data_IF_415956799698
#
_entry.id   IF_415956799698
#
_cell.length_a   1.000
_cell.length_b   1.000
_cell.length_c   1.000
_cell.angle_alpha   90.00
_cell.angle_beta   90.00
_cell.angle_gamma   90.00
#
_symmetry.space_group_name_H-M   'P 1'
#
loop_
_entity.id
_entity.type
_entity.pdbx_description
1 polymer ?
#
# COMPACT_ATOMS: atom_id res chain seq x y z
N UNK A 1 -53.99 -7.88 -39.13
CA UNK A 1 -53.29 -6.59 -38.20
C UNK A 1 -52.35 -7.77 -37.27
N UNK A 2 -51.22 -7.79 -37.51
CA UNK A 2 -50.31 -9.17 -36.73
C UNK A 2 -49.24 -8.15 -35.96
N UNK A 3 -49.04 -7.76 -34.69
CA UNK A 3 -48.77 -7.59 -33.46
C UNK A 3 -47.28 -8.10 -33.60
N UNK A 4 -46.22 -7.52 -33.78
CA UNK A 4 -44.63 -7.78 -33.84
C UNK A 4 -44.21 -7.75 -32.44
N UNK A 5 -44.01 -8.37 -31.44
CA UNK A 5 -43.77 -7.89 -30.24
C UNK A 5 -42.02 -7.65 -30.57
N UNK A 6 -41.31 -6.30 -29.67
CA UNK A 6 -40.49 -5.70 -29.62
C UNK A 6 -39.52 -6.56 -28.41
N UNK A 7 -38.66 -7.50 -28.93
CA UNK A 7 -37.16 -7.77 -27.74
C UNK A 7 -36.84 -6.28 -27.03
N UNK A 8 -36.56 -6.38 -25.89
CA UNK A 8 -35.67 -5.52 -25.45
C UNK A 8 -34.74 -6.12 -24.72
N UNK A 9 -33.63 -5.69 -25.55
CA UNK A 9 -32.38 -5.99 -25.08
C UNK A 9 -32.13 -5.23 -24.01
N UNK A 10 -31.94 -5.99 -22.87
CA UNK A 10 -31.52 -5.60 -21.49
C UNK A 10 -29.44 -5.44 -21.81
N UNK A 11 -29.01 -4.57 -22.03
CA UNK A 11 -27.45 -4.71 -21.87
C UNK A 11 -27.66 -4.58 -20.45
N UNK A 12 -26.93 -5.61 -19.66
CA UNK A 12 -26.32 -6.15 -18.16
C UNK A 12 -25.06 -5.31 -18.54
N UNK A 13 -24.81 -4.22 -18.36
CA UNK A 13 -23.47 -3.53 -17.21
C UNK A 13 -23.08 -4.04 -16.50
N UNK A 14 -22.20 -4.95 -16.87
CA UNK A 14 -21.09 -5.52 -16.12
C UNK A 14 -20.39 -4.54 -15.32
N UNK A 15 -20.82 -4.12 -14.02
CA UNK A 15 -19.98 -3.06 -13.30
C UNK A 15 -18.35 -3.73 -13.25
N UNK A 16 -17.64 -3.47 -13.53
CA UNK A 16 -16.46 -3.96 -13.00
C UNK A 16 -15.92 -3.04 -11.30
N UNK A 17 -16.26 -4.13 -10.72
CA UNK A 17 -15.59 -3.42 -9.28
C UNK A 17 -14.16 -3.30 -9.50
N UNK A 18 -13.50 -1.61 -9.19
CA UNK A 18 -12.13 -1.59 -9.66
C UNK A 18 -11.86 -2.29 -8.06
N UNK A 19 -10.94 -3.26 -8.79
CA UNK A 19 -10.03 -4.26 -8.16
C UNK A 19 -8.89 -2.99 -6.93
N UNK A 20 -8.72 -3.73 -5.90
CA UNK A 20 -7.64 -2.82 -5.13
C UNK A 20 -6.23 -2.82 -5.90
N UNK A 21 -6.24 -1.52 -6.55
CA UNK A 21 -4.81 -1.50 -7.18
C UNK A 21 -3.67 -0.86 -5.83
N UNK A 22 -2.59 -1.48 -5.32
CA UNK A 22 -1.34 -0.88 -4.73
C UNK A 22 -1.45 0.06 -5.59
N UNK A 23 -1.19 1.03 -4.87
CA UNK A 23 -0.91 2.43 -5.31
C UNK A 23 0.35 2.91 -5.91
N UNK A 24 0.94 3.95 -6.81
CA UNK A 24 2.33 4.13 -7.03
C UNK A 24 3.16 4.23 -5.79
N UNK A 25 2.15 5.01 -5.00
CA UNK A 25 3.10 5.54 -3.89
C UNK A 25 2.86 4.57 -2.79
N UNK A 26 2.46 3.32 -2.32
CA UNK A 26 2.45 2.31 -1.76
C UNK A 26 3.51 2.10 -1.14
N UNK A 27 3.73 2.00 -0.25
CA UNK A 27 4.76 1.19 0.92
C UNK A 27 5.01 -0.41 1.61
N UNK A 28 5.92 -0.80 2.17
CA UNK A 28 5.67 -1.82 2.86
C UNK A 28 5.76 -1.59 4.38
N UNK A 29 4.61 -1.88 4.97
CA UNK A 29 4.81 -1.37 6.66
C UNK A 29 5.91 -2.46 7.54
N UNK A 30 5.74 -2.22 8.38
CA UNK A 30 6.86 -2.80 9.38
C UNK A 30 6.20 -2.99 10.90
N UNK A 31 6.15 -3.88 11.06
CA UNK A 31 5.40 -4.13 12.46
C UNK A 31 6.16 -3.53 13.95
N UNK A 32 7.11 -2.69 13.56
CA UNK A 32 7.97 -2.04 14.72
C UNK A 32 7.62 -0.91 14.99
N UNK A 33 8.08 -0.09 16.30
CA UNK A 33 7.54 0.92 16.55
C UNK A 33 8.73 1.20 17.58
N UNK A 34 9.02 2.69 17.57
CA UNK A 34 10.37 3.52 18.22
C UNK A 34 9.36 4.42 18.76
N UNK A 35 9.62 4.83 20.15
CA UNK A 35 8.41 5.19 20.80
C UNK A 35 9.32 6.67 21.06
N UNK A 36 8.24 7.73 20.78
CA UNK A 36 8.98 9.06 20.96
C UNK A 36 9.37 9.74 19.59
N UNK A 37 9.65 8.81 18.74
CA UNK A 37 10.35 8.52 17.02
C UNK A 37 8.93 9.55 16.75
N UNK A 38 9.54 10.52 16.40
CA UNK A 38 8.53 11.34 15.06
C UNK A 38 9.80 11.98 13.56
N UNK A 39 8.58 11.47 12.67
CA UNK A 39 9.15 11.39 11.26
C UNK A 39 8.46 11.91 10.61
N UNK A 40 8.70 12.72 9.11
CA UNK A 40 8.08 13.80 8.30
C UNK A 40 8.49 12.78 6.59
N UNK A 41 7.60 11.83 5.97
CA UNK A 41 7.69 10.88 4.72
C UNK A 41 7.20 11.75 3.98
N UNK A 42 7.72 11.70 3.19
CA UNK A 42 7.41 11.67 1.85
C UNK A 42 7.32 10.34 0.36
N UNK A 43 6.46 9.95 0.41
CA UNK A 43 5.89 8.99 -0.55
C UNK A 43 6.02 9.36 -2.29
N UNK A 44 6.32 8.77 -3.42
CA UNK A 44 6.19 8.69 -4.64
C UNK A 44 6.39 7.77 -5.57
N UNK A 45 5.53 7.87 -6.57
CA UNK A 45 5.45 7.21 -7.67
C UNK A 45 4.60 6.96 -9.17
N UNK A 46 5.10 6.30 -9.83
CA UNK A 46 4.86 6.15 -11.14
C UNK A 46 4.52 5.14 -11.44
N UNK A 47 3.19 4.70 -11.80
CA UNK A 47 3.19 3.32 -12.65
C UNK A 47 2.59 3.48 -14.76
N UNK A 48 2.79 2.72 -15.15
CA UNK A 48 2.32 2.74 -16.47
C UNK A 48 1.23 1.46 -16.88
N UNK A 49 0.03 1.54 -16.40
CA UNK A 49 -0.74 0.62 -16.83
C UNK A 49 -1.25 0.19 -18.27
N UNK A 50 -1.95 -0.97 -18.50
CA UNK A 50 -2.09 -1.45 -19.61
C UNK A 50 -2.72 -0.42 -21.12
N UNK A 51 -3.38 0.54 -20.27
CA UNK A 51 -4.87 1.43 -21.06
C UNK A 51 -3.85 2.60 -21.38
N UNK A 52 -2.61 2.70 -21.77
CA UNK A 52 -1.93 3.90 -21.98
C UNK A 52 -1.88 5.08 -20.64
N UNK A 53 -2.72 4.92 -19.92
CA UNK A 53 -2.95 6.15 -18.84
C UNK A 53 -1.70 5.51 -17.53
N UNK A 54 -0.81 6.89 -17.72
CA UNK A 54 -0.15 6.90 -16.58
C UNK A 54 -0.50 7.18 -15.67
N UNK A 55 -0.68 6.80 -14.09
CA UNK A 55 -1.03 7.00 -13.01
C UNK A 55 0.29 7.62 -12.11
N UNK A 56 0.49 8.42 -11.14
CA UNK A 56 1.32 8.81 -10.66
C UNK A 56 0.63 9.26 -8.66
N UNK A 57 1.34 8.87 -8.15
CA UNK A 57 0.89 9.39 -6.53
C UNK A 57 2.00 9.93 -5.85
N UNK A 58 1.69 10.82 -5.28
CA UNK A 58 2.56 11.06 -3.92
C UNK A 58 1.93 11.40 -2.63
N UNK A 59 2.61 11.39 -0.99
CA UNK A 59 2.19 11.48 -0.07
C UNK A 59 3.06 12.29 0.53
N UNK A 60 2.76 13.02 1.49
CA UNK A 60 3.65 13.71 2.41
C UNK A 60 2.49 13.24 4.19
N UNK A 61 3.40 12.58 4.91
CA UNK A 61 3.19 12.31 6.18
C UNK A 61 3.79 12.69 7.13
N UNK A 62 3.10 12.78 8.34
CA UNK A 62 3.51 13.21 9.92
C UNK A 62 3.11 12.22 10.91
N UNK A 63 4.20 11.25 11.15
CA UNK A 63 4.10 9.84 12.31
C UNK A 63 4.81 10.44 13.72
N UNK A 64 4.66 9.90 14.48
CA UNK A 64 4.65 10.02 15.83
C UNK A 64 4.20 8.39 16.55
N UNK A 65 5.59 8.21 16.87
CA UNK A 65 5.64 6.91 18.04
C UNK A 65 5.50 7.45 19.40
N UNK A 66 4.33 7.13 20.05
CA UNK A 66 3.01 7.45 21.10
C UNK A 66 3.42 6.66 22.55
N UNK A 67 3.73 4.93 22.20
CA UNK A 67 3.64 4.62 23.10
C UNK A 67 4.71 3.38 22.86
N UNK A 68 5.61 2.52 23.60
CA UNK A 68 6.68 1.83 22.72
C UNK A 68 5.72 0.48 21.90
N UNK A 69 4.38 0.99 22.18
CA UNK A 69 3.90 -0.47 20.92
C UNK A 69 2.71 0.28 19.96
N UNK A 70 2.68 1.64 20.25
CA UNK A 70 1.82 2.05 19.32
C UNK A 70 2.14 3.37 18.70
N UNK A 71 2.17 3.46 16.96
CA UNK A 71 2.67 4.62 16.69
C UNK A 71 1.63 4.87 15.94
N UNK A 72 1.51 6.38 15.03
CA UNK A 72 0.16 6.82 14.86
C UNK A 72 0.72 8.21 13.64
N UNK A 73 0.30 7.82 11.86
CA UNK A 73 0.77 8.89 11.04
C UNK A 73 -0.53 9.47 10.35
N UNK A 74 -0.62 10.72 9.47
CA UNK A 74 -1.35 11.28 9.32
C UNK A 74 -0.63 11.49 7.58
N UNK A 75 -1.31 10.93 7.06
CA UNK A 75 -0.84 11.43 5.54
C UNK A 75 -2.08 12.41 4.59
N UNK A 76 -1.58 13.27 3.59
CA UNK A 76 -2.48 13.84 2.55
C UNK A 76 -1.50 13.08 1.31
N UNK A 77 -2.82 12.51 0.91
CA UNK A 77 -2.03 12.32 -0.64
C UNK A 77 -2.53 12.89 -2.12
N UNK A 78 -1.98 12.59 -3.07
CA UNK A 78 -2.33 13.44 -4.28
C UNK A 78 -2.11 12.40 -5.20
N UNK A 79 -3.36 12.18 -5.86
CA UNK A 79 -2.75 11.39 -6.95
C UNK A 79 -3.02 12.07 -8.56
N UNK A 80 -2.47 11.89 -9.64
CA UNK A 80 -2.39 12.55 -10.64
C UNK A 80 -3.30 11.86 -11.88
N UNK A 81 -3.98 11.25 -12.82
CA UNK A 81 -4.51 10.92 -13.90
C UNK A 81 -4.15 12.35 -15.59
N UNK A 82 -5.54 12.78 -15.42
CA UNK A 82 -5.11 13.86 -16.09
C UNK A 82 -4.42 15.42 -15.52
N UNK A 83 -4.98 15.73 -14.37
CA UNK A 83 -4.25 16.56 -13.82
C UNK A 83 -4.04 16.17 -12.04
N UNK A 84 -3.13 16.99 -11.83
CA UNK A 84 -2.80 16.67 -10.36
C UNK A 84 -3.60 17.26 -9.05
N UNK A 85 -4.50 16.27 -8.73
CA UNK A 85 -5.53 17.02 -7.38
C UNK A 85 -5.05 16.49 -6.12
N UNK A 86 -5.48 17.47 -4.85
CA UNK A 86 -5.76 16.49 -4.15
C UNK A 86 -6.92 15.42 -3.46
N UNK A 87 -5.96 13.82 -3.13
CA UNK A 87 -7.17 13.02 -3.42
C UNK A 87 -8.09 12.44 -1.96
N UNK A 88 -6.94 12.39 -1.04
CA UNK A 88 -7.61 11.76 0.31
C UNK A 88 -6.33 12.36 1.15
N UNK A 89 -7.40 11.69 2.57
CA UNK A 89 -6.42 12.01 4.27
C UNK A 89 -6.60 10.76 4.26
N UNK A 90 -5.36 10.05 4.93
CA UNK A 90 -4.98 8.84 5.99
C UNK A 90 -4.81 9.09 7.09
N UNK A 91 -5.32 8.28 7.88
CA UNK A 91 -5.16 8.21 9.49
C UNK A 91 -4.74 6.77 9.89
N UNK A 92 -3.03 6.58 9.67
CA UNK A 92 -2.71 5.51 9.86
C UNK A 92 -2.17 5.09 11.42
N UNK A 93 -2.28 3.41 11.86
CA UNK A 93 -2.32 3.30 13.52
C UNK A 93 -1.58 1.84 13.07
N UNK A 94 -0.22 1.81 13.78
CA UNK A 94 0.46 0.54 13.58
C UNK A 94 0.89 -0.21 15.25
N UNK A 95 -0.06 -0.72 15.64
CA UNK A 95 0.45 -1.84 16.56
C UNK A 95 1.45 -2.50 16.77
N UNK A 96 2.82 -2.34 17.59
CA UNK A 96 3.27 -3.75 17.56
C UNK A 96 2.71 -4.80 18.71
N UNK A 97 2.72 -6.12 18.39
CA UNK A 97 2.09 -6.72 19.29
C UNK A 97 3.05 -7.83 20.12
N UNK A 98 4.44 -7.56 19.44
CA UNK A 98 5.60 -8.36 19.87
C UNK A 98 7.11 -7.64 19.90
N UNK A 99 7.54 -8.02 21.37
CA UNK A 99 8.69 -7.52 21.08
C UNK A 99 10.21 -7.79 20.31
N UNK A 100 10.34 -7.20 19.38
CA UNK A 100 11.16 -7.51 18.50
C UNK A 100 12.38 -9.09 18.57
N UNK A 101 12.45 -9.94 18.22
CA UNK A 101 13.24 -11.29 17.85
C UNK A 101 13.12 -12.22 19.02
N UNK A 102 11.57 -11.82 19.86
CA UNK A 102 11.28 -12.41 20.94
C UNK A 102 10.73 -13.73 20.32
N UNK A 103 9.92 -13.63 19.50
CA UNK A 103 9.42 -15.44 18.98
C UNK A 103 9.95 -15.82 17.74
N UNK A 104 9.62 -16.59 16.85
CA UNK A 104 10.04 -16.99 15.59
C UNK A 104 10.05 -16.09 15.00
N UNK A 105 8.83 -14.86 14.43
CA UNK A 105 8.80 -13.72 14.33
C UNK A 105 8.55 -12.41 14.96
N UNK A 106 8.72 -11.43 14.36
CA UNK A 106 8.01 -10.14 14.81
C UNK A 106 6.79 -10.18 14.11
N UNK A 107 5.58 -9.77 15.17
CA UNK A 107 4.11 -9.14 14.82
C UNK A 107 3.80 -7.80 15.29
N UNK A 108 3.00 -7.50 14.68
CA UNK A 108 2.30 -6.63 14.69
C UNK A 108 0.84 -5.85 13.39
N UNK A 109 -0.32 -5.26 14.18
CA UNK A 109 -1.65 -4.74 13.32
C UNK A 109 -1.09 -3.29 13.11
N UNK A 110 -2.01 -3.10 11.44
CA UNK A 110 -2.24 -1.98 11.00
C UNK A 110 -3.55 -1.95 11.32
N UNK A 111 -4.00 -0.86 11.24
CA UNK A 111 -5.39 -0.09 10.92
C UNK A 111 -5.36 1.75 10.70
N UNK A 112 -5.67 1.53 9.21
CA UNK A 112 -5.86 2.62 8.27
C UNK A 112 -6.97 2.98 7.88
N UNK A 113 -7.46 4.14 8.23
CA UNK A 113 -8.61 5.08 7.60
C UNK A 113 -8.31 5.92 6.41
N UNK A 114 -8.84 5.82 5.35
CA UNK A 114 -8.85 6.92 4.56
C UNK A 114 -10.05 7.52 4.36
N UNK A 115 -9.96 9.05 4.09
CA UNK A 115 -11.16 9.87 3.82
C UNK A 115 -10.92 10.45 2.44
N UNK A 116 -11.20 9.35 1.22
CA UNK A 116 -11.72 10.46 -0.16
C UNK A 116 -11.94 11.84 -0.05
N UNK A 117 -11.63 12.62 -0.94
CA UNK A 117 -11.99 13.94 -1.41
C UNK A 117 -13.48 13.67 -2.18
N UNK A 118 -13.56 12.61 -3.01
CA UNK A 118 -14.93 12.49 -3.08
C UNK A 118 -15.72 11.76 -2.41
N UNK A 119 -17.07 12.34 -1.83
CA UNK A 119 -17.49 11.87 -0.96
C UNK A 119 -18.29 10.89 -1.59
N UNK A 120 -18.63 10.55 -2.43
CA UNK A 120 -19.16 9.03 -3.00
C UNK A 120 -18.52 7.75 -2.54
N UNK A 121 -17.39 7.81 -2.30
CA UNK A 121 -16.25 6.81 -1.96
C UNK A 121 -16.26 6.44 -0.81
N UNK A 122 -16.83 7.72 0.34
CA UNK A 122 -17.18 6.87 1.96
C UNK A 122 -15.44 7.30 2.43
N UNK A 123 -15.32 6.22 3.66
CA UNK A 123 -14.47 6.06 4.11
C UNK A 123 -13.57 4.82 3.58
N UNK A 124 -12.82 4.45 3.61
CA UNK A 124 -11.64 3.10 3.37
C UNK A 124 -11.36 2.85 5.07
N UNK A 125 -11.86 1.50 5.26
CA UNK A 125 -10.82 1.10 6.30
C UNK A 125 -9.76 -0.18 5.66
N UNK A 126 -8.36 0.20 6.12
CA UNK A 126 -7.76 -1.08 5.35
C UNK A 126 -6.98 -1.47 6.97
N UNK A 127 -6.72 -3.15 7.49
CA UNK A 127 -6.63 -3.36 8.18
C UNK A 127 -5.82 -4.58 8.11
N UNK A 128 -5.12 -5.06 9.05
CA UNK A 128 -4.38 -6.58 8.98
C UNK A 128 -2.92 -6.66 9.60
N UNK A 129 -2.62 -7.89 9.25
CA UNK A 129 -1.73 -8.21 10.04
C UNK A 129 -0.06 -8.05 9.80
N UNK A 130 1.06 -7.63 10.51
CA UNK A 130 2.55 -7.05 10.05
C UNK A 130 3.03 -7.99 10.53
N UNK A 131 3.97 -8.61 9.72
CA UNK A 131 4.60 -10.00 9.80
C UNK A 131 6.16 -9.49 9.41
N UNK A 132 6.94 -9.35 10.60
CA UNK A 132 8.64 -9.37 9.79
C UNK A 132 9.85 -10.75 10.69
N UNK A 133 10.51 -11.15 10.18
CA UNK A 133 11.47 -12.03 10.12
C UNK A 133 12.84 -11.51 9.41
N UNK A 134 13.96 -12.22 10.50
CA UNK A 134 14.68 -12.32 10.15
C UNK A 134 15.70 -13.28 9.85
N UNK A 135 16.78 -13.15 9.05
CA UNK A 135 17.45 -14.35 8.44
C UNK A 135 18.79 -14.22 8.71
N UNK A 136 19.64 -14.01 9.58
CA UNK A 136 20.82 -13.26 9.60
C UNK A 136 20.79 -11.85 8.77
N UNK A 137 21.46 -11.75 8.13
CA UNK A 137 21.88 -10.18 7.05
C UNK A 137 20.11 -9.83 6.49
N UNK A 138 19.17 -11.10 6.28
CA UNK A 138 17.90 -10.93 5.27
C UNK A 138 16.85 -10.85 6.30
N UNK A 139 16.29 -9.16 5.92
CA UNK A 139 14.90 -8.95 6.97
C UNK A 139 14.03 -9.43 5.47
N UNK A 140 12.93 -9.90 6.01
CA UNK A 140 11.68 -10.32 5.46
C UNK A 140 10.22 -9.80 5.50
N UNK A 141 9.33 -8.89 5.46
CA UNK A 141 7.88 -8.22 5.81
C UNK A 141 7.50 -9.06 4.71
N UNK A 142 5.68 -9.66 5.77
CA UNK A 142 4.76 -9.92 4.45
C UNK A 142 4.10 -9.78 5.38
N UNK A 143 2.76 -8.99 5.08
CA UNK A 143 1.54 -8.29 5.36
C UNK A 143 0.53 -8.83 4.60
N UNK A 144 -0.75 -9.14 4.85
CA UNK A 144 -2.23 -9.33 4.82
C UNK A 144 -2.97 -8.10 4.89
N UNK A 145 -3.72 -7.40 3.98
CA UNK A 145 -4.60 -6.30 4.52
C UNK A 145 -5.61 -6.95 3.53
N UNK A 146 -6.83 -6.22 4.61
CA UNK A 146 -8.43 -6.34 4.18
C UNK A 146 -8.58 -5.31 4.34
N UNK A 147 -9.61 -4.79 2.85
CA UNK A 147 -9.78 -3.37 2.24
C UNK A 147 -11.02 -3.21 2.46
N UNK A 148 -11.81 -2.02 3.00
CA UNK A 148 -13.31 -1.74 2.56
C UNK A 148 -13.52 -0.66 2.80
N UNK A 149 -14.29 0.06 1.98
CA UNK A 149 -15.30 1.72 2.00
C UNK A 149 -16.64 1.31 2.91
N UNK A 150 -16.65 2.27 3.61
CA UNK A 150 -18.08 2.34 4.60
C UNK A 150 -18.52 3.29 4.18
N UNK A 151 -19.65 3.76 3.97
CA UNK A 151 -20.49 4.52 3.44
C UNK A 151 -20.38 5.33 1.69
N UNK A 152 -19.95 4.57 1.23
CA UNK A 152 -19.70 4.78 -0.50
C UNK A 152 -21.09 4.57 -0.71
N UNK A 153 -21.27 5.47 -1.59
CA UNK A 153 -22.52 5.22 -2.75
C UNK A 153 -23.03 4.19 -3.38
N UNK A 154 -22.11 3.70 -4.31
CA UNK A 154 -22.19 2.30 -4.42
C UNK A 154 -21.88 1.07 -3.07
N UNK A 155 -22.46 -0.04 -3.27
CA UNK A 155 -21.86 -0.88 -2.22
C UNK A 155 -20.85 -1.84 -2.66
N UNK A 156 -19.36 -1.80 -1.97
CA UNK A 156 -18.68 -2.21 -1.91
C UNK A 156 -18.29 -3.85 -1.44
N UNK A 157 -17.32 -4.08 -2.17
CA UNK A 157 -17.19 -5.71 -1.06
C UNK A 157 -15.54 -5.26 -0.49
N UNK A 158 -15.66 -6.34 0.36
CA UNK A 158 -14.64 -6.65 1.07
C UNK A 158 -13.22 -7.11 -0.04
N UNK A 159 -12.15 -6.70 0.11
CA UNK A 159 -11.11 -6.97 -0.73
C UNK A 159 -9.53 -7.42 0.35
N UNK A 160 -8.97 -8.14 -0.59
CA UNK A 160 -7.86 -8.99 0.11
C UNK A 160 -6.54 -8.42 -1.18
N UNK A 161 -5.91 -7.90 0.13
CA UNK A 161 -3.99 -7.37 -0.51
C UNK A 161 -3.29 -7.86 0.32
N UNK A 162 -1.85 -7.88 0.25
CA UNK A 162 -0.83 -8.34 0.43
C UNK A 162 0.12 -7.33 0.04
N UNK A 163 1.43 -7.13 1.00
CA UNK A 163 2.67 -6.57 0.21
C UNK A 163 3.83 -7.32 1.02
N UNK A 164 5.02 -7.78 0.66
CA UNK A 164 6.68 -7.86 1.06
C UNK A 164 7.31 -7.09 0.80
N UNK A 165 8.59 -7.49 1.61
CA UNK A 165 9.82 -7.03 1.04
C UNK A 165 10.86 -8.14 1.52
N UNK A 166 12.41 -8.20 0.85
CA UNK A 166 12.55 -9.18 0.98
C UNK A 166 14.26 -8.27 1.08
N UNK A 167 14.84 -7.49 1.81
CA UNK A 167 15.98 -6.49 2.45
C UNK A 167 17.68 -7.27 2.68
N UNK A 168 18.26 -7.30 2.41
CA UNK A 168 19.62 -7.83 2.24
C UNK A 168 20.23 -6.65 2.90
N UNK A 169 20.70 -6.98 4.39
CA UNK A 169 21.36 -5.65 5.77
C UNK A 169 22.63 -5.25 4.82
N UNK A 170 23.31 -4.74 3.95
CA UNK A 170 24.41 -5.04 3.54
C UNK A 170 25.12 -4.29 4.37
N UNK A 171 24.75 -2.49 4.35
CA UNK A 171 25.14 -1.37 5.11
C UNK A 171 24.38 -0.32 5.56
N UNK A 172 24.64 0.25 6.26
CA UNK A 172 23.45 1.32 6.80
C UNK A 172 23.00 2.45 5.75
N UNK A 173 23.89 2.62 5.50
CA UNK A 173 23.97 3.19 3.94
C UNK A 173 23.15 2.81 2.73
N UNK A 174 23.41 1.76 2.21
CA UNK A 174 22.64 0.91 1.25
C UNK A 174 22.79 -0.54 1.73
N UNK A 175 21.24 -0.65 1.19
CA UNK A 175 20.67 -2.81 1.29
C UNK A 175 20.34 -2.65 -0.06
N UNK A 176 19.96 -3.60 -0.58
CA UNK A 176 19.08 -4.10 -1.50
C UNK A 176 18.58 -5.13 -1.11
N UNK A 177 17.38 -5.92 -2.17
CA UNK A 177 16.41 -6.88 -2.35
C UNK A 177 15.24 -6.53 -3.20
N UNK A 178 14.33 -6.82 -3.15
CA UNK A 178 13.37 -6.69 -3.68
C UNK A 178 11.86 -6.51 -2.64
N UNK A 179 11.16 -6.10 -2.96
CA UNK A 179 9.32 -5.32 -2.80
C UNK A 179 8.12 -6.01 -3.95
N UNK A 180 7.42 -6.47 -3.74
CA UNK A 180 6.01 -6.59 -3.79
C UNK A 180 4.46 -6.43 -3.85
N UNK A 181 3.54 -6.18 -4.05
CA UNK A 181 2.32 -5.99 -4.02
C UNK A 181 1.43 -7.00 -4.79
N UNK A 182 0.06 -7.26 -4.50
CA UNK A 182 -0.43 -7.65 -4.98
C UNK A 182 -2.09 -7.28 -4.22
N UNK A 183 -3.36 -7.46 -5.04
CA UNK A 183 -4.59 -7.64 -4.81
C UNK A 183 -5.14 -9.29 -5.25
N UNK A 184 -5.74 -9.71 -4.68
CA UNK A 184 -6.52 -10.99 -5.29
C UNK A 184 -8.01 -10.94 -5.30
N UNK A 185 -8.59 -9.66 -4.95
CA UNK A 185 -10.10 -9.35 -5.26
C UNK A 185 -10.91 -9.78 -3.65
N UNK A 186 -11.76 -10.07 -4.02
CA UNK A 186 -13.31 -10.44 -2.63
C UNK A 186 -12.32 -11.49 -1.83
N UNK A 187 -12.17 -11.39 -0.61
CA UNK A 187 -11.50 -12.00 0.71
C UNK A 187 -12.43 -13.15 0.46
N UNK A 188 -13.49 -13.30 0.05
CA UNK A 188 -13.89 -15.20 -0.04
C UNK A 188 -14.48 -15.36 -1.05
N UNK A 189 -13.78 -14.65 -2.47
CA UNK A 189 -14.14 -15.20 -3.87
C UNK A 189 -13.03 -14.74 -4.59
N UNK A 190 -12.02 -15.09 -4.69
CA UNK A 190 -10.78 -15.11 -4.92
C UNK A 190 -10.96 -14.74 -6.83
N UNK A 191 -10.50 -13.55 -7.11
CA UNK A 191 -10.54 -13.98 -8.92
C UNK A 191 -9.64 -14.34 -9.33
N UNK A 192 -9.83 -14.80 -10.53
CA UNK A 192 -9.49 -15.42 -11.66
C UNK A 192 -7.86 -14.98 -11.72
N UNK A 193 -6.72 -15.81 -11.50
CA UNK A 193 -5.53 -15.37 -11.96
C UNK A 193 -5.46 -14.04 -12.50
N UNK A 194 -5.87 -14.39 -13.58
CA UNK A 194 -5.58 -13.00 -14.52
C UNK A 194 -6.09 -12.07 -14.42
N UNK A 195 -7.32 -11.65 -13.79
CA UNK A 195 -7.55 -10.44 -12.45
C UNK A 195 -7.35 -10.08 -12.06
N UNK A 196 -6.31 -10.86 -10.95
CA UNK A 196 -5.65 -10.39 -9.80
C UNK A 196 -4.64 -9.06 -10.50
N UNK A 197 -3.83 -8.51 -9.05
CA UNK A 197 -2.93 -7.59 -9.76
C UNK A 197 -1.26 -7.94 -9.03
N UNK A 198 -0.71 -8.24 -9.71
CA UNK A 198 0.14 -8.83 -8.75
C UNK A 198 1.63 -8.11 -9.36
N UNK A 199 2.20 -6.81 -8.67
CA UNK A 199 3.46 -6.74 -8.86
C UNK A 199 4.95 -7.26 -8.27
N UNK A 200 5.82 -6.82 -9.10
CA UNK A 200 7.08 -6.97 -7.73
C UNK A 200 8.37 -6.81 -8.70
N UNK A 201 9.30 -6.53 -7.68
CA UNK A 201 10.76 -6.04 -8.26
C UNK A 201 12.13 -5.91 -7.44
N UNK A 202 12.61 -5.32 -7.66
CA UNK A 202 14.32 -4.97 -7.29
C UNK A 202 14.28 -4.02 -6.39
N UNK A 203 14.80 -3.72 -5.50
CA UNK A 203 14.33 -2.25 -4.52
C UNK A 203 16.38 -2.35 -3.41
N UNK A 204 16.08 -0.88 -3.52
CA UNK A 204 16.98 -0.53 -2.51
C UNK A 204 16.81 0.56 -1.51
N UNK A 205 17.26 0.33 -0.61
CA UNK A 205 17.18 1.16 0.87
C UNK A 205 18.22 1.30 1.35
N UNK A 206 18.40 2.32 2.83
CA UNK A 206 18.78 3.05 3.40
C UNK A 206 18.81 3.88 4.35
N UNK A 207 20.17 4.15 5.48
CA UNK A 207 19.49 4.93 6.58
C UNK A 207 21.39 5.68 6.46
N UNK A 208 21.04 7.14 6.40
CA UNK A 208 22.16 7.93 6.89
C UNK A 208 21.84 8.38 8.72
N UNK A 209 22.34 8.30 9.65
CA UNK A 209 22.55 8.88 10.92
C UNK A 209 22.84 10.32 10.25
N UNK A 210 22.60 11.58 10.97
CA UNK A 210 22.33 13.05 10.83
C UNK A 210 22.97 12.98 12.25
N UNK A 211 23.18 12.57 13.22
CA UNK A 211 23.16 12.77 14.60
C UNK A 211 22.54 12.86 15.46
N UNK A 212 22.70 12.60 17.05
CA UNK A 212 21.68 12.44 18.06
C UNK A 212 20.90 11.44 17.68
N UNK A 213 19.30 12.03 17.71
CA UNK A 213 18.16 11.03 16.62
C UNK A 213 18.01 11.62 15.77
N UNK A 214 18.43 12.39 15.12
CA UNK A 214 18.10 12.37 13.52
C UNK A 214 18.67 11.90 12.08
N UNK A 215 17.83 10.95 11.47
CA UNK A 215 18.20 10.15 10.82
C UNK A 215 17.77 10.64 9.32
N UNK A 216 18.12 10.24 8.11
CA UNK A 216 17.19 10.04 6.60
C UNK A 216 16.94 8.94 6.46
N UNK A 217 15.98 8.55 6.17
CA UNK A 217 15.53 6.86 5.58
C UNK A 217 15.33 7.29 4.15
N UNK A 218 15.39 6.17 3.21
CA UNK A 218 15.36 6.02 2.22
C UNK A 218 15.20 4.31 1.14
N UNK A 219 14.04 4.38 0.22
CA UNK A 219 13.79 3.18 -0.05
C UNK A 219 12.70 3.59 -1.74
N UNK A 220 13.55 2.87 -2.49
CA UNK A 220 13.12 3.21 -4.11
C UNK A 220 13.08 1.25 -4.83
N UNK A 221 12.29 1.35 -5.42
CA UNK A 221 12.19 0.44 -5.98
C UNK A 221 11.17 0.64 -7.36
N UNK A 222 11.52 -0.46 -8.79
CA UNK A 222 11.25 -0.56 -9.79
C UNK A 222 10.19 -2.45 -10.21
N UNK A 223 9.14 -1.92 -10.01
CA UNK A 223 8.19 -3.18 -10.20
C UNK A 223 7.58 -3.76 -11.68
N UNK A 224 7.42 -4.90 -11.61
CA UNK A 224 7.04 -5.33 -12.68
C UNK A 224 5.93 -6.31 -12.83
N UNK A 225 4.98 -5.75 -13.72
CA UNK A 225 3.91 -7.02 -13.67
C UNK A 225 4.22 -8.43 -13.83
N UNK A 226 3.34 -8.86 -12.88
CA UNK A 226 3.38 -10.33 -13.03
C UNK A 226 2.02 -11.48 -13.40
N UNK A 227 1.02 -10.66 -13.87
CA UNK A 227 -0.16 -10.89 -13.91
C UNK A 227 -0.66 -9.71 -15.01
N UNK A 228 -1.66 -9.53 -15.83
CA UNK A 228 -2.06 -8.88 -16.88
C UNK A 228 -2.47 -8.32 -17.10
N UNK A 229 -3.59 -7.76 -15.40
CA UNK A 229 -4.38 -6.46 -14.74
C UNK A 229 -3.22 -5.54 -14.02
N UNK A 230 -2.14 -6.04 -13.72
CA UNK A 230 -1.63 -4.84 -12.96
C UNK A 230 -0.57 -4.14 -13.94
N UNK A 231 -0.49 -2.79 -13.77
CA UNK A 231 0.20 -2.31 -14.54
C UNK A 231 1.67 -2.36 -14.72
N UNK A 232 2.21 -2.65 -16.07
CA UNK A 232 2.94 -2.81 -16.45
C UNK A 232 4.36 -2.74 -15.95
N UNK A 233 4.98 -1.42 -15.35
CA UNK A 233 6.05 -1.03 -14.49
C UNK A 233 5.59 0.05 -13.64
N UNK A 234 5.63 0.25 -12.44
CA UNK A 234 5.69 0.65 -11.41
C UNK A 234 6.95 1.18 -10.56
N UNK A 235 7.64 2.45 -10.61
CA UNK A 235 8.72 3.13 -9.87
C UNK A 235 8.15 3.79 -9.21
N UNK A 236 8.58 3.60 -7.57
CA UNK A 236 8.48 4.51 -6.67
C UNK A 236 9.64 4.71 -5.49
N UNK A 237 9.02 5.60 -4.75
CA UNK A 237 10.00 5.61 -3.86
C UNK A 237 9.53 6.54 -2.37
N UNK A 238 10.26 6.39 -1.43
CA UNK A 238 10.08 6.94 -0.19
C UNK A 238 11.28 7.89 0.51
N UNK A 239 11.16 8.55 0.91
CA UNK A 239 12.11 9.70 1.86
C UNK A 239 11.60 9.84 2.95
N UNK A 240 11.85 9.64 4.07
CA UNK A 240 11.66 9.42 5.87
C UNK A 240 13.08 10.06 6.85
N UNK A 241 12.44 11.62 6.72
CA UNK A 241 13.08 12.09 7.97
C UNK A 241 12.93 11.98 9.90
N UNK A 242 13.85 11.13 9.93
CA UNK A 242 13.79 11.02 11.40
C UNK A 242 14.27 12.11 12.50
N UNK A 243 13.20 12.81 13.94
CA UNK A 243 14.19 13.37 14.55
C UNK A 243 13.55 13.56 15.95
#
# INVERSE_FOLDING_TARGET
>A
MIARPRAAIAIALVACAPLTHADPDDYVHVPTVEYGEREIELRFGTASPTDDTRQSGAALAFGYGVTPWWATEIAAKWHRSEATSFDELEWENRFQLTEPGQYFADFGLLVEIERPRDHAEGYELRIGPLIQKDFGPVQANFNVLVERHFHATEPEHTELGYEWQLRYRYRPAFDFGAQGFGGVGEWNDWSPLREQQHIAGPAIFGKFNLGGRQALKYDAAVLFRLTDSAPATTVRGQLEYEF
#
